data_IF_932270725339
#
_entry.id   IF_932270725339
#
_cell.length_a   1.000
_cell.length_b   1.000
_cell.length_c   1.000
_cell.angle_alpha   90.00
_cell.angle_beta   90.00
_cell.angle_gamma   90.00
#
_symmetry.space_group_name_H-M   'P 1'
#
loop_
_entity.id
_entity.type
_entity.pdbx_description
1 polymer ?
#
# COMPACT_ATOMS: atom_id res chain seq x y z
N UNK A 1 9.08 9.36 5.45
CA UNK A 1 8.03 8.65 5.03
C UNK A 1 8.25 7.54 3.72
N UNK A 2 8.50 6.48 3.75
CA UNK A 2 8.85 5.74 2.40
C UNK A 2 7.81 4.44 1.70
N UNK A 3 7.05 4.94 1.43
CA UNK A 3 5.61 4.27 1.29
C UNK A 3 5.79 3.71 -0.12
N UNK A 4 5.40 2.70 -0.34
CA UNK A 4 5.78 1.81 -1.06
C UNK A 4 4.05 1.01 -1.31
N UNK A 5 3.14 0.71 -2.67
CA UNK A 5 2.25 0.06 -3.12
C UNK A 5 2.55 -1.04 -3.59
N UNK A 6 2.28 -2.27 -3.36
CA UNK A 6 2.41 -3.14 -4.03
C UNK A 6 0.84 -3.59 -4.72
N UNK A 7 0.69 -3.70 -6.12
CA UNK A 7 -0.54 -3.73 -6.78
C UNK A 7 -0.33 -4.59 -7.71
N UNK A 8 -1.65 -4.45 -8.51
CA UNK A 8 -2.42 -5.15 -10.02
C UNK A 8 -2.50 -4.77 -10.97
N UNK A 9 -2.86 -4.55 -12.40
CA UNK A 9 -3.44 -4.03 -13.23
C UNK A 9 -5.49 -4.29 -12.58
N UNK A 10 -6.11 -3.64 -13.04
CA UNK A 10 -7.67 -3.55 -13.06
C UNK A 10 -8.37 -4.13 -11.12
N UNK A 11 -7.72 -3.54 -10.97
CA UNK A 11 -7.30 -3.50 -9.13
C UNK A 11 -8.29 -2.23 -8.70
N UNK A 12 -9.61 -2.08 -8.38
CA UNK A 12 -10.17 -0.78 -8.15
C UNK A 12 -9.40 -0.16 -6.64
N UNK A 13 -9.00 -1.30 -5.79
CA UNK A 13 -8.61 -0.56 -4.57
C UNK A 13 -6.85 -0.04 -4.23
N UNK A 14 -6.19 -0.50 -5.61
CA UNK A 14 -4.88 -0.41 -5.54
C UNK A 14 -5.19 0.93 -6.51
N UNK A 15 -5.77 1.10 -7.23
CA UNK A 15 -6.44 2.69 -7.84
C UNK A 15 -6.62 3.46 -6.75
N UNK A 16 -7.57 3.32 -5.73
CA UNK A 16 -8.14 3.97 -4.46
C UNK A 16 -7.00 4.47 -3.58
N UNK A 17 -5.96 3.55 -3.39
CA UNK A 17 -4.41 3.89 -2.47
C UNK A 17 -3.52 5.02 -3.20
N UNK A 18 -3.35 4.82 -4.43
CA UNK A 18 -2.98 5.51 -5.30
C UNK A 18 -3.33 7.01 -5.55
N UNK A 19 -4.90 7.50 -5.56
CA UNK A 19 -5.34 8.49 -5.90
C UNK A 19 -5.80 9.03 -4.22
N UNK A 20 -5.67 8.36 -3.06
CA UNK A 20 -5.66 8.76 -1.87
C UNK A 20 -4.14 9.86 -2.17
N UNK A 21 -3.04 9.06 -1.69
CA UNK A 21 -1.81 9.69 -1.51
C UNK A 21 -1.26 10.56 -2.31
N UNK A 22 -1.81 10.50 -4.05
CA UNK A 22 -2.02 11.66 -4.90
C UNK A 22 -2.56 12.79 -4.58
N UNK A 23 -4.28 12.94 -3.93
CA UNK A 23 -4.86 13.47 -3.17
C UNK A 23 -4.14 14.31 -2.00
N UNK A 24 -3.17 14.12 -1.56
CA UNK A 24 -3.14 14.60 -0.12
C UNK A 24 -1.21 14.83 -0.29
N UNK A 25 -1.06 14.77 -1.40
CA UNK A 25 0.64 15.31 -1.84
C UNK A 25 1.86 14.06 -1.65
N UNK A 26 1.09 13.19 -0.82
CA UNK A 26 2.38 12.57 -0.58
C UNK A 26 3.08 11.27 -1.15
N UNK A 27 4.22 11.48 -1.60
CA UNK A 27 5.08 10.62 -2.70
C UNK A 27 4.98 9.16 -2.28
N UNK A 28 5.22 8.00 -2.98
CA UNK A 28 5.16 6.81 -3.20
C UNK A 28 5.20 6.06 -3.94
N UNK A 29 6.15 4.86 -4.10
CA UNK A 29 6.44 4.24 -5.04
C UNK A 29 5.49 2.81 -5.50
N UNK A 30 5.12 2.86 -6.48
CA UNK A 30 3.92 1.67 -7.02
C UNK A 30 4.44 0.38 -7.76
N UNK A 31 4.06 -0.93 -7.20
CA UNK A 31 4.99 -1.80 -7.82
C UNK A 31 4.22 -2.55 -8.40
N UNK A 32 3.91 -2.86 -9.82
CA UNK A 32 3.05 -4.06 -10.18
C UNK A 32 3.73 -5.19 -10.36
N UNK A 33 2.68 -6.00 -9.17
CA UNK A 33 3.59 -7.38 -8.91
C UNK A 33 3.27 -7.98 -9.73
N UNK A 34 2.50 -7.69 -11.49
CA UNK A 34 2.36 -8.66 -12.42
C UNK A 34 3.63 -8.44 -13.44
N UNK A 35 4.71 -7.14 -13.12
CA UNK A 35 5.24 -6.77 -13.90
C UNK A 35 7.06 -6.87 -13.26
N UNK A 36 6.83 -7.39 -12.13
CA UNK A 36 8.14 -7.69 -10.31
C UNK A 36 7.74 -8.79 -10.05
N UNK A 37 8.99 -10.16 -10.40
CA UNK A 37 8.84 -11.45 -10.02
C UNK A 37 9.20 -11.54 -8.81
N UNK A 38 10.29 -10.53 -8.55
CA UNK A 38 10.66 -10.93 -7.13
C UNK A 38 9.72 -9.59 -6.08
N UNK A 39 9.36 -8.79 -5.95
CA UNK A 39 7.92 -8.29 -5.58
C UNK A 39 6.66 -9.01 -4.98
N UNK A 40 6.50 -10.17 -6.21
CA UNK A 40 5.59 -10.65 -6.36
C UNK A 40 5.79 -12.43 -5.10
N UNK A 41 6.85 -12.65 -4.95
CA UNK A 41 7.86 -13.50 -4.22
C UNK A 41 7.63 -12.81 -2.83
N UNK A 42 7.95 -12.15 -2.78
CA UNK A 42 8.49 -11.09 -1.72
C UNK A 42 6.77 -11.09 -0.93
N UNK A 43 5.60 -10.58 -1.26
CA UNK A 43 4.15 -10.43 -1.23
C UNK A 43 3.38 -11.88 -0.67
N UNK A 44 4.36 -13.02 -1.49
CA UNK A 44 3.43 -14.21 -1.07
C UNK A 44 3.92 -14.86 -0.10
N UNK A 45 5.71 -14.18 0.47
CA UNK A 45 5.96 -14.77 1.65
C UNK A 45 5.30 -14.59 3.12
N UNK A 46 5.12 -13.46 2.64
CA UNK A 46 4.01 -12.79 4.09
C UNK A 46 2.88 -13.31 4.05
N UNK A 47 2.20 -14.11 2.85
CA UNK A 47 0.68 -14.80 3.34
C UNK A 47 -0.65 -13.87 2.72
N UNK A 48 0.40 -12.89 2.20
CA UNK A 48 -1.04 -11.85 2.23
C UNK A 48 -1.61 -12.42 0.35
N UNK A 49 -2.65 -11.92 0.75
CA UNK A 49 -4.05 -12.52 -0.59
C UNK A 49 -4.39 -11.60 -1.42
N UNK A 50 -4.35 -10.26 -0.75
CA UNK A 50 -4.97 -9.14 -1.74
C UNK A 50 -3.76 -8.43 -1.80
N UNK A 51 -4.55 -7.35 -2.71
CA UNK A 51 -3.47 -6.66 -3.16
C UNK A 51 -4.91 -4.82 -2.93
N UNK A 52 -4.74 -3.90 -2.73
CA UNK A 52 -2.86 -3.41 -2.29
C UNK A 52 -2.51 -3.96 -0.88
N UNK A 53 -0.86 -4.00 -1.09
CA UNK A 53 -0.08 -4.06 0.20
C UNK A 53 0.61 -3.35 0.10
N UNK A 54 0.58 -2.11 1.46
CA UNK A 54 1.11 -1.12 1.47
C UNK A 54 1.83 -1.24 2.99
N UNK A 55 3.26 -0.25 2.42
CA UNK A 55 4.33 -0.57 3.02
C UNK A 55 5.00 0.59 3.56
N UNK A 56 5.23 1.14 4.70
CA UNK A 56 6.32 2.46 5.10
C UNK A 56 7.27 1.50 5.84
N UNK A 57 8.65 2.20 4.49
CA UNK A 57 10.09 1.20 4.58
C UNK A 57 9.93 -0.81 4.65
N UNK A 58 9.99 -1.19 6.41
CA UNK A 58 9.92 -2.22 6.39
C UNK A 58 8.75 -2.79 7.04
N UNK A 59 7.76 -2.07 7.55
CA UNK A 59 6.49 -1.84 8.38
C UNK A 59 5.46 -2.06 6.96
N UNK A 60 4.61 -3.32 7.63
CA UNK A 60 3.48 -3.35 6.49
C UNK A 60 2.21 -2.41 7.25
N UNK A 61 1.76 -1.42 6.41
CA UNK A 61 0.30 -0.95 6.98
C UNK A 61 -0.50 -1.82 6.75
N UNK A 62 -0.93 -2.21 5.70
CA UNK A 62 -1.92 -3.19 5.19
C UNK A 62 -2.77 -3.23 3.78
N UNK A 63 -4.08 -2.81 3.64
CA UNK A 63 -4.64 -2.78 2.25
C UNK A 63 -5.28 -1.05 2.33
N UNK A 64 -6.09 -0.40 1.49
CA UNK A 64 -6.57 0.49 1.43
C UNK A 64 -7.32 0.92 2.42
N UNK A 65 -8.22 0.27 3.34
CA UNK A 65 -8.63 0.63 4.73
C UNK A 65 -7.68 1.28 5.48
N UNK A 66 -6.86 0.01 5.68
CA UNK A 66 -5.49 0.81 6.77
C UNK A 66 -4.49 1.62 6.11
N UNK A 67 -4.72 1.93 5.25
CA UNK A 67 -3.50 3.06 4.46
C UNK A 67 -4.95 4.22 5.24
N UNK A 68 -5.78 4.20 4.55
CA UNK A 68 -6.86 5.79 5.00
C UNK A 68 -6.68 5.85 6.64
N UNK A 69 -7.12 4.56 7.60
CA UNK A 69 -6.88 4.78 9.17
C UNK A 69 -5.10 5.40 9.29
N UNK A 70 -4.38 5.04 8.56
CA UNK A 70 -2.94 5.12 8.84
C UNK A 70 -2.86 6.48 8.83
N UNK A 71 -2.91 7.39 7.45
CA UNK A 71 -2.72 8.87 7.22
C UNK A 71 -3.78 9.45 8.02
N UNK A 72 -4.79 9.25 8.74
CA UNK A 72 -5.96 9.92 9.39
C UNK A 72 -5.78 9.59 11.04
N UNK A 73 -6.04 8.17 11.35
CA UNK A 73 -6.17 7.18 12.81
C UNK A 73 -5.26 7.67 13.50
N UNK A 74 -3.92 7.29 12.60
CA UNK A 74 -2.26 7.54 13.43
C UNK A 74 -2.10 8.78 13.69
N UNK A 75 -3.16 9.92 13.42
CA UNK A 75 -2.71 10.91 14.18
C UNK A 75 -3.22 11.35 15.67
N UNK A 76 -4.60 10.37 15.83
CA UNK A 76 -5.63 10.37 17.18
C UNK A 76 -5.10 9.44 18.14
N UNK A 77 -4.64 8.85 17.72
CA UNK A 77 -4.71 7.86 19.09
C UNK A 77 -4.37 8.10 19.69
N UNK A 78 -4.68 8.44 19.43
CA UNK A 78 -4.35 8.64 20.42
C UNK A 78 -4.89 8.82 21.05
N UNK A 79 -5.42 8.57 20.65
CA UNK A 79 -5.46 8.80 22.18
C UNK A 79 -5.70 8.80 22.23
#
# INVERSE_FOLDING_TARGET
MNLTIYGKPQCSYCDKAKALLNSKGIEYTYIDLMENAEALAFIRSTGARTVPQVYNGDTLIGGFEDLSKWLTGSLSHEN
#
